data_IF_288499775284
#
_entry.id   IF_288499775284
#
_cell.length_a   1.000
_cell.length_b   1.000
_cell.length_c   1.000
_cell.angle_alpha   90.00
_cell.angle_beta   90.00
_cell.angle_gamma   90.00
#
_symmetry.space_group_name_H-M   'P 1'
#
loop_
_entity.id
_entity.type
_entity.pdbx_description
1 polymer ?
#
# COMPACT_ATOMS: atom_id res chain seq x y z
N UNK A 1 41.91 43.62 54.39
CA UNK A 1 41.75 42.93 53.79
C UNK A 1 42.34 42.58 52.44
N UNK A 2 43.69 41.65 52.24
CA UNK A 2 44.21 41.55 50.61
C UNK A 2 43.62 41.79 49.54
N UNK A 3 43.69 42.46 48.39
CA UNK A 3 43.60 42.62 47.27
C UNK A 3 43.08 41.49 46.84
N UNK A 4 43.89 40.14 47.02
CA UNK A 4 43.82 38.89 46.61
C UNK A 4 42.46 38.17 47.56
N UNK A 5 42.53 38.54 48.40
CA UNK A 5 41.46 37.68 49.50
C UNK A 5 39.96 38.53 48.49
N UNK A 6 40.05 39.44 48.54
CA UNK A 6 38.14 40.07 48.10
C UNK A 6 38.33 39.31 46.36
N UNK A 7 38.97 39.43 45.90
CA UNK A 7 39.16 38.89 44.51
C UNK A 7 38.96 37.38 44.53
N UNK A 8 39.29 36.37 45.18
CA UNK A 8 38.79 35.32 45.83
C UNK A 8 37.18 35.02 46.02
N UNK A 9 36.91 36.02 47.28
CA UNK A 9 35.25 35.94 47.60
C UNK A 9 34.42 36.65 46.41
N UNK A 10 35.26 37.46 45.29
CA UNK A 10 33.85 37.64 44.09
C UNK A 10 33.88 36.93 43.23
N UNK A 11 34.69 35.71 42.91
CA UNK A 11 34.93 34.97 42.00
C UNK A 11 34.03 33.41 42.96
N UNK A 12 34.21 33.55 44.11
CA UNK A 12 33.52 32.19 44.69
C UNK A 12 31.89 33.08 44.64
N UNK A 13 31.55 33.93 44.39
CA UNK A 13 29.74 34.28 45.31
C UNK A 13 29.32 34.40 43.30
N UNK A 14 30.67 34.77 42.51
CA UNK A 14 30.30 34.52 41.04
C UNK A 14 30.10 33.04 40.65
N UNK A 15 30.45 32.13 41.07
CA UNK A 15 30.68 30.76 40.25
C UNK A 15 28.81 30.44 41.59
N UNK A 16 28.68 30.51 42.48
CA UNK A 16 27.42 30.39 43.39
C UNK A 16 26.26 30.85 42.18
N UNK A 17 26.62 32.18 42.45
CA UNK A 17 25.15 32.36 40.80
C UNK A 17 25.07 31.55 39.95
N UNK A 18 25.95 31.57 39.09
CA UNK A 18 26.08 30.32 37.89
C UNK A 18 25.38 29.22 38.21
N UNK A 19 26.02 28.52 39.11
CA UNK A 19 24.95 27.29 39.66
C UNK A 19 24.32 27.48 39.88
N UNK A 20 23.31 28.52 40.67
CA UNK A 20 21.72 28.94 41.38
C UNK A 20 21.72 28.68 39.73
N UNK A 21 21.66 29.86 38.93
CA UNK A 21 20.82 30.07 37.93
C UNK A 21 21.35 28.92 36.89
N UNK A 22 21.97 28.29 36.57
CA UNK A 22 22.06 26.94 35.62
C UNK A 22 20.83 25.83 36.43
N UNK A 23 20.52 25.73 37.88
CA UNK A 23 20.23 24.61 38.33
C UNK A 23 18.36 25.28 37.93
N UNK A 24 18.39 26.48 38.10
CA UNK A 24 17.01 27.36 37.97
C UNK A 24 16.38 26.96 36.77
N UNK A 25 17.33 27.42 35.76
CA UNK A 25 17.27 26.74 34.25
C UNK A 25 17.15 25.93 33.84
N UNK A 26 17.43 24.47 34.09
CA UNK A 26 17.34 23.19 34.08
C UNK A 26 15.88 22.88 34.48
N UNK A 27 15.69 23.51 36.40
CA UNK A 27 14.96 23.44 37.05
C UNK A 27 13.57 23.77 36.46
N UNK A 28 13.88 25.20 35.58
CA UNK A 28 12.05 25.50 34.88
C UNK A 28 11.96 25.15 33.41
N UNK A 29 12.93 24.42 32.59
CA UNK A 29 13.08 23.78 31.37
C UNK A 29 12.74 21.76 31.83
N UNK A 30 12.73 21.63 32.75
CA UNK A 30 12.40 20.43 33.15
C UNK A 30 10.78 20.22 33.75
N UNK A 31 10.14 21.42 34.42
CA UNK A 31 9.04 22.05 34.46
C UNK A 31 8.20 22.25 33.53
N UNK A 32 8.97 22.99 32.32
CA UNK A 32 7.86 23.28 31.10
C UNK A 32 8.23 21.96 30.61
N UNK A 33 9.20 21.00 30.36
CA UNK A 33 9.02 19.41 29.92
C UNK A 33 7.62 18.37 30.11
N UNK A 34 7.56 18.63 31.76
CA UNK A 34 6.55 18.15 32.61
C UNK A 34 4.76 18.90 31.90
N UNK A 35 5.05 20.04 32.01
CA UNK A 35 3.91 20.77 31.67
C UNK A 35 3.91 20.38 30.30
N UNK A 36 4.39 19.46 29.26
CA UNK A 36 3.87 19.58 27.89
C UNK A 36 3.38 18.37 28.38
N UNK A 37 1.62 18.95 28.26
CA UNK A 37 0.38 17.88 28.10
C UNK A 37 0.89 15.96 27.96
N UNK A 38 0.70 15.38 28.27
CA UNK A 38 0.39 14.14 27.40
C UNK A 38 -0.45 14.22 26.54
N UNK A 39 0.20 13.62 25.25
CA UNK A 39 -1.02 12.93 24.45
C UNK A 39 -2.38 12.62 24.65
N UNK A 40 -3.29 12.84 24.32
CA UNK A 40 -4.66 12.06 24.82
C UNK A 40 -4.53 10.59 24.44
N UNK A 41 -3.80 10.27 23.16
CA UNK A 41 -3.44 9.31 22.45
C UNK A 41 -2.29 8.53 22.74
N UNK A 42 -2.07 7.37 23.48
CA UNK A 42 -1.34 6.98 24.56
C UNK A 42 0.47 6.89 24.10
N UNK A 43 1.31 6.36 24.49
CA UNK A 43 2.34 6.48 24.49
C UNK A 43 2.96 6.70 22.53
N UNK A 44 3.63 7.68 22.04
CA UNK A 44 4.14 7.46 20.68
C UNK A 44 5.19 6.30 20.59
N UNK A 45 6.01 5.52 21.21
CA UNK A 45 6.37 4.39 21.30
C UNK A 45 5.66 3.09 21.06
N UNK A 46 4.65 3.30 21.33
CA UNK A 46 3.70 1.84 21.41
C UNK A 46 3.25 1.78 20.56
N UNK A 47 2.35 2.93 19.42
CA UNK A 47 2.01 3.40 18.13
C UNK A 47 3.23 2.52 16.72
N UNK A 48 3.88 3.08 17.32
CA UNK A 48 5.75 3.33 16.31
C UNK A 48 5.61 1.71 16.64
N UNK A 49 6.18 0.75 17.99
CA UNK A 49 6.22 -0.70 17.70
C UNK A 49 4.95 -1.37 17.53
N UNK A 50 3.91 -1.37 17.73
CA UNK A 50 2.41 -1.58 16.97
C UNK A 50 3.12 -1.75 16.01
N UNK A 51 3.35 -0.53 14.64
CA UNK A 51 3.59 -0.31 13.60
C UNK A 51 4.82 -1.40 13.16
N UNK A 52 5.69 -1.32 13.61
CA UNK A 52 6.84 -1.73 13.01
C UNK A 52 6.52 -3.51 13.30
N UNK A 53 5.94 -4.05 14.84
CA UNK A 53 5.09 -5.65 14.74
C UNK A 53 4.27 -5.43 13.37
N UNK A 54 3.57 -4.88 13.16
CA UNK A 54 2.62 -5.06 11.76
C UNK A 54 3.26 -5.44 10.56
N UNK A 55 4.35 -4.34 10.27
CA UNK A 55 4.85 -4.54 8.82
C UNK A 55 5.94 -5.53 9.13
N UNK A 56 6.73 -6.29 10.70
CA UNK A 56 7.33 -7.64 10.53
C UNK A 56 6.88 -8.25 10.20
N UNK A 57 5.22 -8.04 11.11
CA UNK A 57 4.13 -9.86 10.41
C UNK A 57 4.18 -9.78 8.63
N UNK A 58 3.71 -9.02 7.81
CA UNK A 58 3.68 -8.98 6.62
C UNK A 58 4.81 -9.01 5.80
N UNK A 59 5.76 -9.14 6.07
CA UNK A 59 7.32 -8.61 5.56
C UNK A 59 7.93 -10.11 5.97
N UNK A 60 8.10 -10.34 7.27
CA UNK A 60 9.09 -11.03 8.07
C UNK A 60 8.81 -12.58 7.93
N UNK A 61 7.12 -12.79 7.48
CA UNK A 61 6.60 -14.30 8.05
C UNK A 61 6.91 -14.82 7.26
N UNK A 62 5.78 -15.27 5.68
CA UNK A 62 5.69 -16.11 4.82
C UNK A 62 5.43 -15.65 3.43
N UNK A 63 5.55 -15.88 2.48
CA UNK A 63 4.92 -15.70 1.16
C UNK A 63 3.86 -16.00 1.57
N UNK A 64 3.30 -16.80 1.85
CA UNK A 64 1.33 -16.91 1.86
C UNK A 64 0.76 -15.82 2.68
N UNK A 65 1.26 -15.22 3.70
CA UNK A 65 1.02 -14.43 4.56
C UNK A 65 1.13 -13.02 4.03
N UNK A 66 1.90 -12.51 3.28
CA UNK A 66 2.46 -11.97 2.25
C UNK A 66 0.99 -11.78 1.39
N UNK A 67 0.77 -13.09 0.41
CA UNK A 67 -0.27 -13.27 -0.46
C UNK A 67 -1.49 -12.90 0.40
N UNK A 68 -1.57 -13.17 1.83
CA UNK A 68 -3.01 -13.17 2.33
C UNK A 68 -3.19 -11.46 2.88
N UNK A 69 -2.29 -10.83 2.96
CA UNK A 69 -2.46 -9.51 3.34
C UNK A 69 -2.07 -8.45 2.17
N UNK A 70 -1.71 -8.59 1.54
CA UNK A 70 -1.21 -7.26 0.26
C UNK A 70 -1.74 -7.77 -1.06
N UNK A 71 -1.83 -9.63 -1.30
CA UNK A 71 -2.10 -9.96 -2.47
C UNK A 71 -1.06 -10.30 -3.40
N UNK A 72 -0.26 -10.34 -3.13
CA UNK A 72 1.32 -9.99 -3.60
C UNK A 72 2.46 -10.69 -3.06
N UNK A 73 3.14 -11.57 -3.23
CA UNK A 73 4.62 -12.43 -2.97
C UNK A 73 5.43 -11.76 -2.28
N UNK A 74 6.26 -11.70 -1.53
CA UNK A 74 7.45 -10.76 -0.87
C UNK A 74 8.22 -10.09 -1.68
N UNK A 75 9.01 -11.05 -2.53
CA UNK A 75 9.65 -10.72 -3.54
C UNK A 75 9.20 -9.96 -4.90
N UNK A 76 8.04 -9.48 -5.07
CA UNK A 76 7.49 -8.65 -6.42
C UNK A 76 7.21 -7.47 -5.32
N UNK A 77 7.15 -7.43 -4.13
CA UNK A 77 6.18 -6.07 -3.27
C UNK A 77 7.75 -5.34 -2.98
N UNK A 78 8.68 -5.94 -2.70
CA UNK A 78 9.79 -5.33 -2.44
C UNK A 78 10.50 -4.66 -3.95
N UNK A 79 10.33 -5.35 -4.91
CA UNK A 79 10.87 -4.64 -6.36
C UNK A 79 10.13 -3.37 -6.52
N UNK A 80 8.66 -3.81 -6.84
CA UNK A 80 7.92 -2.67 -6.66
C UNK A 80 8.12 -1.07 -5.72
N UNK A 81 8.52 -1.38 -4.48
CA UNK A 81 8.67 -0.56 -3.70
C UNK A 81 10.03 0.58 -4.27
N UNK A 82 11.41 -0.27 -4.52
CA UNK A 82 12.54 -0.16 -5.05
C UNK A 82 11.70 0.67 -6.13
N UNK A 83 11.06 0.00 -7.54
CA UNK A 83 11.01 0.76 -8.87
C UNK A 83 10.10 2.14 -8.52
N UNK A 84 9.14 2.39 -7.23
CA UNK A 84 8.88 3.57 -6.25
C UNK A 84 9.97 4.55 -5.97
N UNK A 85 10.58 3.68 -5.37
CA UNK A 85 11.86 4.44 -5.02
C UNK A 85 12.68 5.15 -6.12
N UNK A 86 13.24 4.30 -6.81
CA UNK A 86 14.14 4.40 -7.90
C UNK A 86 13.83 5.60 -8.73
N UNK A 87 12.32 5.83 -8.93
CA UNK A 87 11.44 6.42 -10.06
C UNK A 87 11.20 7.93 -9.26
N UNK A 88 11.63 7.65 -8.04
CA UNK A 88 11.08 8.94 -7.14
C UNK A 88 9.94 9.46 -7.03
N UNK A 89 8.65 8.27 -7.52
CA UNK A 89 7.35 8.17 -7.36
C UNK A 89 6.62 8.47 -6.20
N UNK A 90 7.14 7.59 -5.15
CA UNK A 90 6.98 7.62 -3.74
C UNK A 90 8.06 8.21 -2.79
N UNK A 91 7.45 8.71 -2.06
CA UNK A 91 8.99 9.89 -1.68
C UNK A 91 8.40 9.00 0.02
N UNK A 92 9.26 9.15 0.78
CA UNK A 92 9.47 8.86 2.47
C UNK A 92 9.08 9.98 2.62
N UNK A 93 7.90 9.74 3.86
CA UNK A 93 6.77 10.99 4.15
C UNK A 93 8.16 10.49 6.01
N UNK A 94 8.03 11.67 6.85
CA UNK A 94 8.09 11.87 7.87
C UNK A 94 7.44 10.61 9.04
N UNK A 95 8.40 9.66 8.83
CA UNK A 95 7.83 8.07 9.92
C UNK A 95 7.15 7.85 9.37
N UNK A 96 6.96 7.55 8.06
CA UNK A 96 6.20 6.14 7.11
C UNK A 96 7.27 6.27 5.85
N UNK A 97 7.54 4.39 5.94
CA UNK A 97 8.77 3.98 4.48
C UNK A 97 7.39 3.57 3.23
N UNK A 98 8.51 3.97 2.71
CA UNK A 98 7.67 3.34 1.30
C UNK A 98 6.71 1.87 1.26
N UNK A 99 7.32 1.31 1.85
CA UNK A 99 6.98 0.12 1.82
C UNK A 99 5.80 -0.16 2.99
N UNK A 100 5.44 0.47 4.21
CA UNK A 100 4.36 0.85 4.66
C UNK A 100 3.06 1.42 3.73
N UNK A 101 3.74 2.38 3.16
CA UNK A 101 2.51 3.48 1.81
C UNK A 101 2.42 2.16 1.08
N UNK A 102 2.81 1.60 0.01
CA UNK A 102 2.39 0.48 -0.66
C UNK A 102 1.74 -0.41 -0.17
N UNK A 103 2.19 -0.92 1.48
CA UNK A 103 1.71 -2.11 2.15
C UNK A 103 0.03 -1.79 2.41
N UNK A 104 -0.27 0.05 2.70
CA UNK A 104 -1.05 0.15 3.08
C UNK A 104 -2.24 0.27 1.66
N UNK A 105 -1.85 0.39 0.75
CA UNK A 105 -2.41 0.66 -0.37
C UNK A 105 -2.82 -0.55 -1.24
N UNK A 106 -1.98 -1.31 -1.18
CA UNK A 106 -2.36 -3.23 -1.52
C UNK A 106 -3.33 -3.45 -0.15
N UNK A 107 -3.00 -3.37 0.71
CA UNK A 107 -3.96 -3.72 1.65
C UNK A 107 -5.74 -3.40 1.62
N UNK A 108 -5.91 -2.35 1.21
CA UNK A 108 -7.05 -1.24 0.92
C UNK A 108 -7.44 -2.34 -0.22
N UNK A 109 -6.86 -1.77 -1.34
CA UNK A 109 -7.30 -2.54 -3.08
C UNK A 109 -7.34 -3.79 -2.92
N UNK A 110 -6.48 -4.73 -2.10
CA UNK A 110 -6.44 -6.28 -2.38
C UNK A 110 -7.90 -6.81 -1.34
N UNK A 111 -8.13 -6.17 -0.49
CA UNK A 111 -9.17 -6.90 0.13
C UNK A 111 -10.33 -5.61 0.66
N UNK A 112 -10.84 -5.07 -0.67
CA UNK A 112 -11.69 -3.81 -0.55
C UNK A 112 -11.87 -3.21 1.09
N UNK A 113 -10.86 -3.23 1.32
CA UNK A 113 -10.91 -2.39 3.07
C UNK A 113 -11.09 -1.02 3.47
N UNK A 114 -11.83 -0.46 4.01
CA UNK A 114 -11.89 1.04 4.79
C UNK A 114 -10.66 1.27 5.12
N UNK A 115 -10.55 2.67 4.96
CA UNK A 115 -9.50 3.39 5.44
C UNK A 115 -9.77 3.48 7.51
N UNK A 116 -10.99 2.97 8.07
CA UNK A 116 -11.25 2.99 8.96
C UNK A 116 -10.13 1.99 9.91
N UNK A 117 -10.17 0.79 8.67
CA UNK A 117 -9.48 -0.34 9.34
C UNK A 117 -8.27 -0.19 9.45
N UNK A 118 -7.70 0.09 8.23
CA UNK A 118 -6.35 0.29 7.96
C UNK A 118 -5.59 1.30 9.01
N UNK A 119 -6.39 2.44 9.34
CA UNK A 119 -6.42 3.39 10.43
C UNK A 119 -5.57 2.56 11.70
N UNK A 120 -6.55 1.57 12.10
CA UNK A 120 -6.37 0.71 12.99
C UNK A 120 -5.28 -0.05 12.96
N UNK A 121 -4.95 -1.28 11.86
CA UNK A 121 -4.05 -2.25 11.50
C UNK A 121 -2.24 -1.33 11.96
N UNK A 122 -2.65 -0.15 11.47
CA UNK A 122 -0.94 0.74 11.05
C UNK A 122 -0.87 1.89 12.29
N UNK A 123 -2.01 2.32 12.68
CA UNK A 123 -1.75 3.36 14.17
C UNK A 123 -1.91 4.51 13.47
N UNK A 124 -2.34 4.74 11.82
CA UNK A 124 -1.80 6.28 11.28
C UNK A 124 -3.17 6.76 11.52
N UNK A 125 -3.37 8.16 11.48
CA UNK A 125 -4.64 8.85 11.20
C UNK A 125 -5.11 8.48 10.04
N UNK A 126 -6.24 9.08 9.93
CA UNK A 126 -7.13 8.72 8.68
C UNK A 126 -6.65 9.61 7.59
N UNK A 127 -6.53 10.76 7.92
CA UNK A 127 -5.73 11.72 6.68
C UNK A 127 -4.16 11.21 6.03
N UNK A 128 -3.59 10.40 6.91
CA UNK A 128 -2.27 9.70 6.13
C UNK A 128 -2.37 8.77 5.58
N UNK A 129 -3.63 8.12 5.69
CA UNK A 129 -4.02 6.52 5.37
C UNK A 129 -4.77 7.40 3.60
N UNK A 130 -5.35 8.33 4.21
CA UNK A 130 -6.21 8.53 2.66
C UNK A 130 -4.87 9.53 1.76
N UNK A 131 -3.87 10.25 1.95
CA UNK A 131 -2.61 11.23 1.63
C UNK A 131 -2.30 10.08 0.75
N UNK A 132 -1.53 8.78 1.27
CA UNK A 132 -0.76 7.90 0.78
C UNK A 132 -1.61 6.56 -0.17
N UNK A 133 -2.83 6.43 0.09
CA UNK A 133 -3.91 5.66 -1.21
C UNK A 133 -3.45 6.83 -1.93
N UNK A 134 -4.03 8.23 -2.20
CA UNK A 134 -3.98 8.84 -3.23
C UNK A 134 -2.52 8.95 -4.27
N UNK A 135 -1.40 8.92 -3.22
CA UNK A 135 0.15 9.17 -3.77
C UNK A 135 0.59 7.33 -4.32
N UNK A 136 -0.03 6.68 -3.76
CA UNK A 136 0.65 5.26 -4.41
C UNK A 136 -0.17 4.84 -5.70
N UNK A 137 -1.50 5.24 -5.76
CA UNK A 137 -2.17 5.55 -6.70
C UNK A 137 -2.18 6.00 -7.91
N UNK A 138 -1.74 7.55 -7.68
CA UNK A 138 -0.73 8.51 -8.73
C UNK A 138 0.26 7.64 -9.25
N UNK A 139 1.03 6.89 -8.83
CA UNK A 139 2.64 6.40 -8.71
C UNK A 139 2.11 5.24 -9.61
N UNK A 140 0.93 4.40 -9.65
CA UNK A 140 0.76 3.22 -10.09
C UNK A 140 0.08 3.71 -11.66
N UNK A 141 -0.27 4.51 -11.52
CA UNK A 141 -1.05 5.28 -12.49
C UNK A 141 -0.25 5.87 -13.93
N UNK A 142 1.39 6.07 -13.40
CA UNK A 142 2.44 6.71 -14.09
C UNK A 142 2.89 5.47 -14.95
N UNK A 143 3.37 4.64 -13.70
CA UNK A 143 3.49 3.06 -14.66
C UNK A 143 2.68 2.47 -15.63
N UNK A 144 1.21 2.63 -15.89
CA UNK A 144 0.33 2.05 -16.40
C UNK A 144 0.87 1.99 -18.10
N UNK A 145 1.46 3.11 -18.72
CA UNK A 145 1.73 2.93 -20.20
C UNK A 145 2.82 1.77 -20.25
N UNK A 146 3.74 1.33 -19.46
CA UNK A 146 4.86 0.54 -19.82
C UNK A 146 4.33 -0.95 -19.03
N UNK A 147 3.80 -0.64 -18.24
CA UNK A 147 2.70 -2.22 -17.33
C UNK A 147 1.47 -2.47 -18.08
N UNK A 148 0.83 -2.12 -19.06
CA UNK A 148 -0.50 -2.37 -19.30
C UNK A 148 0.38 -2.23 -20.65
N UNK A 149 0.05 -3.10 -21.46
CA UNK A 149 0.78 -2.38 -22.99
C UNK A 149 -0.74 -3.27 -23.81
N UNK A 150 -0.99 -2.97 -24.62
CA UNK A 150 -2.22 -3.45 -25.68
C UNK A 150 -1.48 -4.52 -25.84
N UNK A 151 -2.86 -5.85 -26.27
CA UNK A 151 -2.38 -7.19 -26.88
C UNK A 151 -1.53 -7.13 -28.12
N UNK A 152 -0.72 -7.56 -28.47
CA UNK A 152 0.25 -8.03 -29.69
C UNK A 152 -1.12 -7.59 -30.75
N UNK A 153 -1.29 -6.81 -31.89
CA UNK A 153 -1.85 -6.96 -33.39
C UNK A 153 -1.73 -8.32 -33.84
N UNK A 154 -0.77 -9.03 -33.56
CA UNK A 154 -0.99 -10.56 -34.39
C UNK A 154 -1.58 -11.71 -33.40
N UNK A 155 -2.53 -12.29 -34.44
CA UNK A 155 -3.05 -13.39 -34.20
C UNK A 155 -2.22 -14.67 -33.62
N UNK A 156 -1.94 -15.07 -32.21
CA UNK A 156 -1.12 -16.18 -32.15
C UNK A 156 -1.22 -17.47 -32.63
N UNK A 157 0.22 -17.98 -32.82
CA UNK A 157 0.39 -19.01 -33.79
C UNK A 157 -0.83 -19.93 -33.55
N UNK A 158 -0.94 -20.56 -32.03
CA UNK A 158 -1.72 -21.51 -31.69
C UNK A 158 -3.34 -21.34 -32.22
N UNK A 159 -3.67 -20.06 -32.51
CA UNK A 159 -4.83 -19.89 -33.12
C UNK A 159 -5.44 -20.36 -34.60
N UNK A 160 -3.75 -19.57 -35.22
CA UNK A 160 -3.74 -19.17 -36.61
C UNK A 160 -3.70 -20.95 -37.33
N UNK A 161 -2.67 -21.88 -36.32
CA UNK A 161 -2.42 -23.07 -36.85
C UNK A 161 -3.39 -24.00 -36.75
N UNK A 162 -4.53 -23.62 -36.08
CA UNK A 162 -5.16 -24.61 -35.81
C UNK A 162 -7.04 -24.34 -36.53
N UNK A 163 -7.29 -25.57 -37.36
CA UNK A 163 -8.69 -25.38 -38.12
C UNK A 163 -10.09 -25.39 -37.18
N UNK A 164 -9.91 -25.90 -35.57
CA UNK A 164 -10.74 -25.38 -34.84
C UNK A 164 -11.06 -24.08 -34.34
N UNK A 165 -9.94 -23.12 -34.22
CA UNK A 165 -10.01 -21.93 -33.88
C UNK A 165 -10.00 -20.87 -34.99
N UNK A 166 -9.32 -21.34 -35.98
CA UNK A 166 -9.38 -20.10 -37.51
C UNK A 166 -10.10 -20.78 -37.99
N UNK A 167 -11.28 -19.73 -38.82
CA UNK A 167 -10.95 -18.24 -38.57
C UNK A 167 -11.76 -17.73 -37.48
N UNK A 168 -13.04 -18.80 -36.69
CA UNK A 168 -13.59 -17.55 -35.50
C UNK A 168 -12.72 -16.59 -34.55
N UNK A 169 -11.76 -17.11 -34.17
CA UNK A 169 -10.93 -16.17 -33.28
C UNK A 169 -9.72 -15.00 -33.86
N UNK A 170 -9.53 -15.32 -35.32
CA UNK A 170 -9.02 -14.53 -35.58
C UNK A 170 -9.05 -13.00 -36.00
N UNK A 171 -8.16 -12.16 -35.26
CA UNK A 171 -7.97 -10.42 -34.34
C UNK A 171 -9.07 -10.83 -33.45
N UNK A 172 -9.15 -11.83 -32.46
CA UNK A 172 -9.44 -11.69 -31.26
C UNK A 172 -8.12 -11.31 -30.36
N UNK A 173 -8.14 -10.35 -29.53
CA UNK A 173 -7.50 -9.25 -28.69
C UNK A 173 -7.88 -10.01 -27.30
N UNK A 174 -8.90 -10.52 -26.93
CA UNK A 174 -8.88 -11.01 -25.81
C UNK A 174 -10.47 -11.63 -25.84
N UNK A 175 -10.70 -11.80 -24.40
CA UNK A 175 -12.24 -12.56 -23.91
C UNK A 175 -12.96 -11.95 -23.16
N UNK A 176 -13.66 -11.13 -22.91
CA UNK A 176 -14.79 -10.39 -22.67
C UNK A 176 -15.57 -11.53 -21.07
N UNK A 177 -15.42 -11.12 -19.93
CA UNK A 177 -16.30 -12.00 -19.23
C UNK A 177 -17.66 -12.85 -19.59
N UNK A 178 -17.55 -14.07 -19.29
CA UNK A 178 -18.59 -14.47 -20.09
C UNK A 178 -19.91 -14.48 -19.79
N UNK A 179 -20.55 -14.73 -20.03
CA UNK A 179 -22.24 -14.64 -19.89
C UNK A 179 -22.75 -16.28 -20.02
N UNK A 180 -23.45 -16.03 -18.98
CA UNK A 180 -24.48 -17.16 -18.71
C UNK A 180 -25.43 -17.35 -19.50
N UNK A 181 -25.63 -17.71 -20.41
CA UNK A 181 -26.40 -18.83 -21.10
C UNK A 181 -27.57 -20.22 -20.70
N UNK A 182 -28.90 -20.01 -20.91
CA UNK A 182 -29.38 -21.48 -20.40
C UNK A 182 -28.76 -22.35 -21.71
N UNK A 183 -28.07 -23.66 -20.70
CA UNK A 183 -28.31 -24.78 -21.44
C UNK A 183 -29.30 -25.56 -21.05
N UNK A 184 -29.88 -26.13 -22.51
CA UNK A 184 -30.76 -28.05 -22.56
C UNK A 184 -29.90 -28.92 -22.69
N UNK A 185 -29.58 -29.10 -21.72
CA UNK A 185 -28.49 -30.25 -21.46
C UNK A 185 -29.80 -31.67 -20.75
N UNK A 186 -29.55 -32.75 -21.44
CA UNK A 186 -30.53 -34.16 -20.62
C UNK A 186 -30.08 -34.21 -18.81
N UNK A 187 -30.86 -34.80 -17.97
CA UNK A 187 -30.91 -34.71 -16.61
C UNK A 187 -30.09 -35.51 -16.54
N UNK A 188 -29.13 -36.15 -16.83
CA UNK A 188 -28.44 -36.98 -16.34
C UNK A 188 -27.22 -35.65 -16.10
N UNK A 189 -26.78 -34.87 -17.38
CA UNK A 189 -25.62 -34.16 -17.56
C UNK A 189 -26.01 -32.77 -16.65
N UNK A 190 -27.36 -32.49 -16.19
CA UNK A 190 -27.69 -31.09 -15.71
C UNK A 190 -26.50 -30.47 -14.27
N UNK A 191 -26.41 -31.74 -13.38
CA UNK A 191 -25.67 -31.14 -12.49
C UNK A 191 -24.38 -30.96 -12.87
N UNK A 192 -23.43 -30.96 -13.62
CA UNK A 192 -22.14 -30.63 -14.68
C UNK A 192 -22.54 -29.04 -14.73
N UNK A 193 -23.65 -28.67 -15.54
CA UNK A 193 -24.12 -26.97 -16.00
C UNK A 193 -24.66 -26.37 -14.42
N UNK A 194 -25.01 -27.08 -13.54
CA UNK A 194 -25.91 -26.22 -12.68
C UNK A 194 -24.50 -25.59 -11.95
N UNK A 195 -24.67 -23.68 -12.25
CA UNK A 195 -23.64 -23.16 -11.38
C UNK A 195 -24.70 -22.36 -10.17
N UNK A 196 -24.37 -21.01 -9.82
CA UNK A 196 -25.24 -20.31 -8.65
C UNK A 196 -26.85 -20.29 -8.32
N UNK A 197 -27.13 -20.70 -9.77
CA UNK A 197 -28.80 -20.34 -10.11
C UNK A 197 -28.96 -22.08 -10.02
N UNK A 198 -30.28 -22.02 -10.32
CA UNK A 198 -31.05 -23.66 -9.82
C UNK A 198 -31.38 -23.82 -11.39
N UNK A 199 -31.15 -22.96 -12.47
CA UNK A 199 -31.19 -23.76 -13.64
C UNK A 199 -29.95 -24.10 -14.75
N UNK A 200 -30.11 -25.03 -15.01
CA UNK A 200 -28.28 -25.13 -16.10
C UNK A 200 -28.32 -24.05 -17.16
N UNK A 201 -26.93 -23.56 -17.09
CA UNK A 201 -26.19 -22.75 -17.47
C UNK A 201 -25.09 -22.65 -17.94
N UNK A 202 -25.14 -22.18 -19.16
CA UNK A 202 -23.08 -22.94 -19.65
C UNK A 202 -22.86 -21.21 -19.86
N UNK A 203 -21.65 -20.75 -19.48
CA UNK A 203 -21.01 -19.76 -19.36
C UNK A 203 -20.48 -19.62 -20.69
N UNK A 204 -20.78 -18.58 -21.78
CA UNK A 204 -19.92 -18.38 -22.56
C UNK A 204 -19.34 -16.78 -22.94
N UNK A 205 -18.12 -17.24 -23.47
CA UNK A 205 -16.70 -16.15 -23.40
C UNK A 205 -17.32 -15.32 -25.04
N UNK A 206 -17.28 -13.99 -24.77
CA UNK A 206 -17.64 -13.02 -25.69
C UNK A 206 -16.22 -12.93 -26.17
N UNK A 207 -16.24 -12.94 -27.63
CA UNK A 207 -14.66 -12.31 -28.04
C UNK A 207 -14.57 -10.88 -27.91
N UNK A 208 -13.52 -9.96 -27.50
CA UNK A 208 -13.29 -8.75 -27.66
C UNK A 208 -12.26 -8.70 -29.13
N UNK A 209 -13.15 -7.93 -29.80
CA UNK A 209 -12.55 -7.41 -31.12
C UNK A 209 -11.57 -6.24 -31.27
N UNK A 210 -10.81 -6.07 -32.18
CA UNK A 210 -9.62 -4.87 -32.59
C UNK A 210 -10.28 -3.68 -32.05
N UNK A 211 -11.48 -3.44 -32.85
CA UNK A 211 -11.99 -2.08 -32.66
C UNK A 211 -12.64 -1.45 -31.66
N UNK A 212 -12.73 -2.11 -30.50
CA UNK A 212 -13.19 -1.90 -29.41
C UNK A 212 -12.07 -1.45 -28.42
N UNK A 213 -10.68 -1.82 -28.78
CA UNK A 213 -9.85 -1.13 -27.73
C UNK A 213 -9.33 0.20 -28.51
N UNK A 214 -9.81 0.57 -30.06
CA UNK A 214 -9.57 2.51 -30.16
C UNK A 214 -10.11 2.81 -29.37
N UNK A 215 -11.20 2.61 -28.89
CA UNK A 215 -12.19 3.03 -27.72
C UNK A 215 -11.79 3.56 -26.79
N UNK A 216 -11.18 2.86 -26.37
CA UNK A 216 -10.34 2.61 -24.60
C UNK A 216 -9.06 3.59 -24.49
N UNK A 217 -8.59 3.66 -25.62
CA UNK A 217 -7.47 4.81 -25.87
C UNK A 217 -7.58 6.61 -25.96
N UNK A 218 -8.85 6.79 -25.87
CA UNK A 218 -9.20 8.53 -25.71
C UNK A 218 -9.96 8.65 -24.48
N UNK A 219 -9.34 7.46 -23.26
CA UNK A 219 -9.46 8.13 -21.92
C UNK A 219 -8.69 7.89 -21.12
#
# INVERSE_FOLDING_TARGET
>A
MAPSEHRQLMVREASAMVVVMFTFVVSRLRRIRLHLEPSPYGPRSLSQQHRLSTLQMIFNSTDVECLAMLRMKRAPFFALCNLFRARGLVKETSGCSVEEQVAMFLHVVGHNQRFRVIHQSFKRSLETVSRVFHQVLYAVGELRSEMIRPPSPVTHSKIMDSPMWFPFLQDCVGAGDGTHVLARVPRYMQQAFRGRHKDPTQNVLDRVPRYIQQAFKGW
#
